data_IF_091156645704
#
_entry.id   IF_091156645704
#
_cell.length_a   1.000
_cell.length_b   1.000
_cell.length_c   1.000
_cell.angle_alpha   90.00
_cell.angle_beta   90.00
_cell.angle_gamma   90.00
#
_symmetry.space_group_name_H-M   'P 1'
#
loop_
_entity.id
_entity.type
_entity.pdbx_description
1 polymer ?
#
# COMPACT_ATOMS: atom_id res chain seq x y z
N UNK A 1 4.96 5.87 -1.95
CA UNK A 1 3.78 5.00 -1.20
C UNK A 1 4.52 3.91 -0.75
N UNK A 2 4.80 3.45 0.56
CA UNK A 2 5.13 2.31 1.20
C UNK A 2 4.43 1.27 0.15
N UNK A 3 5.08 0.04 -0.24
CA UNK A 3 4.90 -1.40 -1.46
C UNK A 3 3.97 -1.99 -0.19
N UNK A 4 4.17 -2.17 0.69
CA UNK A 4 3.90 -3.76 1.71
C UNK A 4 2.31 -4.01 1.72
N UNK A 5 1.59 -2.65 1.65
CA UNK A 5 0.12 -3.00 1.32
C UNK A 5 -0.07 -3.39 0.17
N UNK A 6 0.18 -2.99 -1.02
CA UNK A 6 0.09 -3.46 -2.36
C UNK A 6 0.62 -4.98 -2.43
N UNK A 7 1.71 -5.01 -1.71
CA UNK A 7 2.07 -6.58 -1.77
C UNK A 7 1.38 -7.49 -1.23
N UNK A 8 0.17 -7.27 0.06
CA UNK A 8 -0.33 -8.26 0.96
C UNK A 8 -1.54 -8.55 0.10
N UNK A 9 -1.99 -7.13 -0.23
CA UNK A 9 -3.48 -7.20 -0.98
C UNK A 9 -3.25 -8.01 -2.93
N UNK A 10 -1.95 -8.18 -3.52
CA UNK A 10 -2.11 -8.82 -4.48
C UNK A 10 -2.04 -9.89 -3.73
N UNK A 11 -1.15 -10.53 -2.92
CA UNK A 11 -0.70 -12.22 -2.76
C UNK A 11 -2.31 -12.37 -2.15
N UNK A 12 -3.29 -11.88 -1.31
CA UNK A 12 -4.53 -12.18 -1.05
C UNK A 12 -5.26 -12.59 -1.99
N UNK A 13 -5.05 -11.37 -3.51
CA UNK A 13 -6.35 -11.90 -4.11
C UNK A 13 -5.39 -12.47 -5.29
N UNK A 14 -4.58 -13.04 -5.06
CA UNK A 14 -3.95 -13.86 -6.05
C UNK A 14 -4.60 -15.95 -6.23
N UNK A 15 -4.36 -16.18 -8.05
CA UNK A 15 -4.89 -17.07 -8.33
C UNK A 15 -3.63 -17.68 -8.83
N UNK A 16 -2.78 -18.08 -8.22
CA UNK A 16 -1.11 -18.82 -8.76
C UNK A 16 -0.86 -19.77 -7.86
N UNK A 17 0.09 -20.36 -8.31
CA UNK A 17 1.03 -21.39 -7.56
C UNK A 17 1.28 -21.18 -6.15
N UNK A 18 0.83 -21.89 -5.15
CA UNK A 18 1.62 -21.38 -3.81
C UNK A 18 3.08 -21.05 -4.07
N UNK A 19 4.30 -21.25 -4.65
CA UNK A 19 5.08 -21.06 -4.68
C UNK A 19 5.47 -19.52 -4.80
N UNK A 20 4.73 -19.20 -6.13
CA UNK A 20 4.52 -18.43 -6.43
C UNK A 20 4.56 -16.91 -5.18
N UNK A 21 3.20 -17.05 -4.63
CA UNK A 21 2.43 -16.71 -3.55
C UNK A 21 4.00 -16.29 -2.49
N UNK A 22 3.99 -17.41 -2.34
CA UNK A 22 5.86 -17.86 -1.05
C UNK A 22 7.05 -16.86 -1.85
N UNK A 23 6.87 -16.79 -2.90
CA UNK A 23 8.13 -16.09 -3.44
C UNK A 23 7.68 -15.08 -3.53
N UNK A 24 6.30 -14.33 -3.33
CA UNK A 24 6.18 -12.70 -3.49
C UNK A 24 6.23 -12.20 -2.28
N UNK A 25 5.96 -13.28 -1.30
CA UNK A 25 5.74 -12.59 0.00
C UNK A 25 7.44 -12.83 0.91
N UNK A 26 8.41 -13.64 0.29
CA UNK A 26 9.42 -13.76 0.96
C UNK A 26 10.20 -12.69 1.48
N UNK A 27 10.79 -12.65 2.61
CA UNK A 27 11.79 -11.89 2.97
C UNK A 27 12.93 -12.28 3.13
N UNK A 28 14.03 -11.38 2.47
CA UNK A 28 15.48 -11.88 2.44
C UNK A 28 16.26 -12.29 4.43
N UNK A 29 16.82 -12.99 4.22
CA UNK A 29 17.57 -12.96 5.67
C UNK A 29 18.96 -11.94 5.51
N UNK A 30 18.48 -11.59 7.50
CA UNK A 30 18.75 -10.51 7.58
C UNK A 30 20.44 -10.42 7.22
N UNK A 31 21.32 -11.07 6.92
CA UNK A 31 22.68 -11.26 6.55
C UNK A 31 23.58 -11.11 5.05
N UNK A 32 22.40 -10.65 4.44
CA UNK A 32 22.59 -10.50 3.16
C UNK A 32 22.45 -9.00 2.74
N UNK A 33 22.66 -8.22 1.86
CA UNK A 33 22.78 -7.13 1.02
C UNK A 33 21.17 -6.88 1.03
N UNK A 34 20.21 -7.50 0.70
CA UNK A 34 18.77 -7.23 0.50
C UNK A 34 17.85 -7.69 2.18
N UNK A 35 19.04 -7.84 3.13
CA UNK A 35 18.18 -8.48 4.16
C UNK A 35 16.78 -8.01 4.48
N UNK A 36 16.21 -8.18 5.43
CA UNK A 36 14.84 -7.78 5.30
C UNK A 36 14.03 -7.51 4.76
N UNK A 37 14.48 -7.11 3.04
CA UNK A 37 13.49 -6.28 2.19
C UNK A 37 12.59 -7.56 1.92
N UNK A 38 11.53 -7.68 1.54
CA UNK A 38 10.26 -8.26 1.31
C UNK A 38 10.52 -8.46 -0.39
N UNK A 39 10.76 -9.64 -1.25
CA UNK A 39 11.05 -9.48 -2.72
C UNK A 39 9.76 -8.82 -3.53
N UNK A 40 8.66 -8.76 -2.99
CA UNK A 40 7.42 -8.31 -3.62
C UNK A 40 7.77 -7.04 -3.71
N UNK A 41 7.92 -6.27 -2.75
CA UNK A 41 8.00 -4.47 -2.66
C UNK A 41 9.46 -4.13 -3.71
N UNK A 42 10.41 -5.35 -3.67
CA UNK A 42 11.38 -5.08 -4.76
C UNK A 42 10.62 -5.29 -6.11
N UNK A 43 10.35 -6.16 -6.38
CA UNK A 43 9.13 -6.33 -7.76
C UNK A 43 8.14 -5.31 -7.94
N UNK A 44 7.22 -4.61 -7.07
CA UNK A 44 6.83 -3.60 -7.06
C UNK A 44 7.30 -2.57 -7.25
N UNK A 45 8.51 -1.95 -6.77
CA UNK A 45 9.17 -0.82 -7.06
C UNK A 45 9.72 -1.25 -8.61
N UNK A 46 10.60 -2.17 -8.93
CA UNK A 46 10.75 -2.56 -10.37
C UNK A 46 10.10 -2.24 -11.34
N UNK A 47 8.62 -2.60 -11.06
CA UNK A 47 7.59 -2.65 -11.73
C UNK A 47 7.01 -1.56 -12.37
N UNK A 48 7.06 -0.19 -11.31
CA UNK A 48 6.93 0.99 -11.20
C UNK A 48 7.82 2.16 -12.19
N UNK A 49 8.78 1.17 -11.86
CA UNK A 49 10.04 1.89 -12.63
C UNK A 49 9.98 1.30 -14.26
N UNK A 50 9.46 0.26 -14.86
CA UNK A 50 9.51 -0.30 -16.02
C UNK A 50 8.01 0.34 -16.79
N UNK A 51 7.11 0.21 -15.75
CA UNK A 51 5.81 1.12 -16.44
C UNK A 51 5.76 2.14 -16.64
N UNK A 52 6.65 3.07 -15.67
CA UNK A 52 6.85 4.43 -15.75
C UNK A 52 5.49 5.60 -14.43
N UNK A 53 5.12 4.21 -14.07
CA UNK A 53 4.03 4.90 -12.77
C UNK A 53 3.62 3.53 -11.88
N UNK A 54 3.12 3.65 -10.61
CA UNK A 54 2.20 2.99 -9.82
C UNK A 54 1.48 2.43 -10.34
N UNK A 55 0.48 2.71 -10.65
CA UNK A 55 -0.85 2.00 -11.62
C UNK A 55 -0.62 1.28 -12.72
N UNK A 56 0.39 1.48 -13.16
CA UNK A 56 1.02 0.42 -14.20
C UNK A 56 0.88 -0.25 -14.15
N UNK A 57 2.26 -0.30 -13.07
CA UNK A 57 2.66 -1.54 -12.21
C UNK A 57 1.59 -2.30 -11.38
N UNK A 58 0.62 -1.97 -10.82
CA UNK A 58 -0.45 -2.73 -10.03
C UNK A 58 -0.98 -3.29 -11.61
N UNK A 59 -1.76 -2.88 -12.25
CA UNK A 59 -2.53 -3.27 -13.06
C UNK A 59 -1.75 -4.50 -14.14
N UNK A 60 -0.26 -4.53 -14.32
CA UNK A 60 0.59 -5.37 -15.03
C UNK A 60 0.19 -6.46 -13.93
N UNK A 61 0.95 -6.55 -12.63
CA UNK A 61 1.10 -7.06 -11.53
C UNK A 61 -0.35 -8.01 -11.70
N UNK A 62 -1.40 -6.94 -11.01
CA UNK A 62 -2.81 -8.01 -11.33
C UNK A 62 -2.82 -9.05 -12.44
N UNK A 63 -2.56 -8.84 -13.68
CA UNK A 63 -2.63 -9.83 -14.86
C UNK A 63 -1.69 -10.96 -14.41
N UNK A 64 -0.54 -10.82 -13.93
CA UNK A 64 0.68 -11.50 -13.90
C UNK A 64 0.38 -12.61 -12.56
N UNK A 65 -0.11 -12.02 -11.57
CA UNK A 65 -1.15 -12.96 -10.59
C UNK A 65 -2.33 -13.45 -10.89
N UNK A 66 -3.00 -13.54 -11.99
CA UNK A 66 -4.21 -13.98 -12.33
C UNK A 66 -5.45 -13.08 -11.64
N UNK A 67 -5.25 -12.26 -11.42
CA UNK A 67 -5.84 -11.04 -9.98
C UNK A 67 -7.28 -10.45 -10.82
N UNK A 68 -8.41 -11.06 -10.43
CA UNK A 68 -9.98 -10.21 -11.08
C UNK A 68 -10.25 -8.62 -11.09
N UNK A 69 -9.53 -8.58 -9.84
CA UNK A 69 -10.17 -7.47 -9.08
C UNK A 69 -9.69 -6.19 -9.12
N UNK A 70 -10.16 -5.29 -9.51
CA UNK A 70 -8.95 -3.87 -9.64
C UNK A 70 -8.52 -3.26 -8.36
N UNK A 71 -7.08 -2.94 -8.59
CA UNK A 71 -6.63 -2.75 -7.26
C UNK A 71 -6.15 -1.14 -7.35
N UNK A 72 -6.23 0.07 -6.92
CA UNK A 72 -6.01 1.45 -6.95
C UNK A 72 -5.63 1.61 -5.42
N UNK A 73 -4.34 2.26 -5.74
CA UNK A 73 -3.71 3.71 -4.58
C UNK A 73 -5.39 4.42 -4.46
N UNK A 74 -5.19 4.64 -2.98
CA UNK A 74 -5.57 5.89 -2.40
C UNK A 74 -5.29 7.24 -3.39
N UNK A 75 -3.74 7.57 -3.23
CA UNK A 75 -3.55 8.28 -3.90
C UNK A 75 -2.46 8.18 -5.35
N UNK A 76 -2.21 9.15 -5.90
CA UNK A 76 -0.66 8.60 -6.47
C UNK A 76 0.16 9.82 -5.98
N UNK A 77 0.07 10.89 -5.35
CA UNK A 77 1.12 11.90 -4.48
C UNK A 77 1.71 11.10 -3.96
N UNK A 78 2.74 11.64 -3.51
CA UNK A 78 3.96 11.18 -2.11
C UNK A 78 3.58 11.90 -1.32
N UNK A 79 2.30 11.06 -0.32
CA UNK A 79 2.09 11.85 0.95
C UNK A 79 2.72 11.49 1.89
N UNK A 80 2.50 12.20 3.42
CA UNK A 80 2.93 11.76 4.44
C UNK A 80 1.85 11.69 5.30
N UNK A 81 1.63 10.53 6.05
CA UNK A 81 0.72 10.87 7.06
C UNK A 81 1.13 11.74 8.99
N UNK A 82 0.48 12.52 9.36
CA UNK A 82 0.45 12.76 10.87
C UNK A 82 -0.43 12.69 11.60
N UNK A 83 -0.31 12.58 12.74
CA UNK A 83 -0.87 12.76 13.85
C UNK A 83 -0.86 13.70 14.62
N UNK A 84 -2.27 14.32 15.30
CA UNK A 84 -2.32 15.10 16.12
C UNK A 84 -2.75 14.52 17.58
N UNK A 85 -2.19 14.08 18.88
CA UNK A 85 -2.12 13.62 19.69
C UNK A 85 -3.22 14.52 21.04
N UNK A 86 -3.73 14.63 21.77
CA UNK A 86 -5.13 15.22 22.56
C UNK A 86 -4.25 16.10 23.83
N UNK A 87 -2.64 15.68 23.47
CA UNK A 87 -2.05 16.52 24.70
C UNK A 87 -1.16 17.77 23.40
N UNK A 88 -1.55 18.03 22.11
CA UNK A 88 -1.23 19.40 21.72
C UNK A 88 -0.28 18.30 20.76
N UNK A 89 0.66 17.78 21.05
CA UNK A 89 1.52 17.16 20.24
C UNK A 89 1.58 16.66 18.60
N UNK A 90 2.18 17.19 17.88
CA UNK A 90 2.46 16.58 16.24
C UNK A 90 2.84 15.38 16.01
N UNK A 91 3.17 14.47 15.98
CA UNK A 91 4.20 13.24 15.13
C UNK A 91 3.58 13.20 13.54
N UNK A 92 4.94 13.30 12.94
CA UNK A 92 4.70 12.76 11.49
C UNK A 92 5.15 11.72 11.40
N UNK A 93 5.02 10.96 10.27
CA UNK A 93 5.46 9.55 10.09
C UNK A 93 4.66 8.36 10.33
N UNK A 94 3.93 7.51 9.42
CA UNK A 94 3.17 6.54 9.77
C UNK A 94 3.84 6.04 11.16
N UNK A 95 4.94 4.95 10.82
CA UNK A 95 5.68 4.32 11.64
C UNK A 95 5.94 5.26 12.55
N UNK A 96 5.40 6.37 13.32
CA UNK A 96 6.37 7.48 14.38
C UNK A 96 4.81 7.52 15.20
N UNK A 97 3.78 7.21 14.63
CA UNK A 97 2.42 7.75 15.44
C UNK A 97 2.13 6.52 16.35
N UNK A 98 2.23 5.13 16.15
CA UNK A 98 1.79 4.81 17.43
C UNK A 98 2.78 5.18 18.48
N UNK A 99 2.47 5.45 19.21
CA UNK A 99 3.03 5.76 20.49
C UNK A 99 2.53 5.44 21.81
N UNK A 100 3.03 4.53 22.72
CA UNK A 100 2.15 4.23 24.14
C UNK A 100 2.30 5.02 24.76
N UNK A 101 0.68 4.63 25.41
CA UNK A 101 0.24 6.09 26.48
C UNK A 101 0.18 7.44 25.77
N UNK A 102 -0.15 7.55 24.44
CA UNK A 102 -0.71 8.86 24.01
C UNK A 102 -1.68 8.48 23.00
N UNK A 103 -2.61 9.29 23.36
CA UNK A 103 -4.06 9.09 22.87
C UNK A 103 -4.12 10.32 21.35
N UNK A 104 -4.25 9.72 19.95
CA UNK A 104 -4.23 10.58 18.94
C UNK A 104 -6.17 11.17 18.99
N UNK A 105 -5.46 12.44 18.46
CA UNK A 105 -6.99 13.30 18.29
C UNK A 105 -7.93 13.23 17.00
N UNK A 106 -7.00 13.40 15.91
CA UNK A 106 -6.88 13.36 15.09
C UNK A 106 -5.87 12.62 13.61
N UNK A 107 -6.21 12.28 12.44
CA UNK A 107 -5.00 11.92 11.35
C UNK A 107 -4.99 12.66 10.19
N UNK A 108 -4.00 12.91 9.46
CA UNK A 108 -4.26 13.75 8.23
C UNK A 108 -2.86 13.90 7.83
N UNK A 109 -2.89 14.07 6.46
CA UNK A 109 -1.62 14.43 5.21
C UNK A 109 -0.98 15.24 5.60
N UNK A 110 0.09 15.37 5.48
CA UNK A 110 0.71 16.49 5.64
C UNK A 110 1.00 17.73 4.44
N UNK A 111 0.44 17.30 3.20
CA UNK A 111 0.21 17.92 2.33
C UNK A 111 -1.21 17.04 1.76
N UNK A 112 -1.97 18.19 0.87
CA UNK A 112 -2.93 17.61 0.01
C UNK A 112 -2.97 16.59 -0.83
N UNK A 113 -3.63 15.48 -0.83
CA UNK A 113 -3.72 14.27 -1.58
C UNK A 113 -5.04 14.25 -2.51
N UNK A 114 -4.37 14.40 -4.07
CA UNK A 114 -5.42 13.68 -4.50
C UNK A 114 -5.71 12.27 -4.65
N UNK A 115 -7.45 12.21 -4.84
CA UNK A 115 -7.78 10.76 -4.86
C UNK A 115 -7.63 10.04 -6.31
N UNK A 116 -7.12 9.22 -6.80
CA UNK A 116 -7.50 8.69 -8.14
C UNK A 116 -8.97 8.75 -8.65
N UNK A 117 -9.33 9.82 -9.84
CA UNK A 117 -10.32 9.98 -10.05
C UNK A 117 -11.33 8.99 -10.31
N UNK A 118 -10.49 7.51 -11.27
CA UNK A 118 -11.41 6.28 -11.79
C UNK A 118 -11.91 5.65 -10.12
N UNK A 119 -10.98 5.62 -9.16
CA UNK A 119 -11.60 5.18 -8.14
C UNK A 119 -12.92 5.85 -7.24
N UNK A 120 -13.44 7.17 -7.71
CA UNK A 120 -14.41 8.14 -7.45
C UNK A 120 -15.15 7.21 -8.26
N UNK A 121 -14.72 7.43 -9.40
CA UNK A 121 -16.18 7.10 -10.91
C UNK A 121 -16.75 5.50 -10.25
N UNK A 122 -15.75 4.60 -9.65
CA UNK A 122 -16.25 3.17 -9.38
C UNK A 122 -17.23 3.42 -7.82
N UNK A 123 -16.84 4.30 -7.29
CA UNK A 123 -17.46 4.28 -5.66
C UNK A 123 -18.43 5.03 -5.80
N UNK A 124 -18.95 5.58 -6.78
CA UNK A 124 -20.35 6.24 -7.13
C UNK A 124 -20.86 5.49 -7.31
N UNK A 125 -20.85 4.04 -8.16
CA UNK A 125 -21.06 3.13 -8.81
C UNK A 125 -21.59 2.02 -8.02
N UNK A 126 -21.13 1.80 -6.83
CA UNK A 126 -21.25 0.90 -6.06
C UNK A 126 -22.22 0.76 -5.23
N UNK A 127 -22.54 -0.89 -5.29
CA UNK A 127 -23.66 -1.46 -5.02
C UNK A 127 -24.09 -1.09 -3.00
N UNK A 128 -22.59 -1.66 -2.34
CA UNK A 128 -21.78 -1.82 -1.35
C UNK A 128 -20.36 -1.31 -1.38
N UNK A 129 -20.33 -0.30 -0.46
CA UNK A 129 -18.97 0.37 -0.14
C UNK A 129 -18.73 -0.30 1.55
N UNK A 130 -17.33 -1.07 1.36
CA UNK A 130 -17.14 -1.93 3.05
C UNK A 130 -15.87 -0.76 3.09
N UNK A 131 -15.84 -0.64 4.51
CA UNK A 131 -14.22 -0.21 4.97
C UNK A 131 -13.84 -1.09 5.86
N UNK A 132 -12.59 -1.37 5.69
CA UNK A 132 -12.22 -2.78 6.14
C UNK A 132 -11.70 -2.40 7.44
N UNK A 133 -11.50 -3.15 8.71
CA UNK A 133 -10.71 -2.63 9.69
C UNK A 133 -9.46 -2.99 9.71
N UNK A 134 -8.15 -2.19 9.60
CA UNK A 134 -6.73 -2.10 9.86
C UNK A 134 -6.37 -2.04 10.81
#
# INVERSE_FOLDING_TARGET
LPPGDFRNVIAALSQVEPLMEEMFQYRFQKDTFLGGHPLGNLIIMAMTELTGNLQEAIDSLRKLFHIKAHIFPASLDNVTLAAQKTDGTVVIGESNIPEPGKKIERVYYTTEASPVTKTLDIMKKADLILLGMG
#
